data_IF_634246992794
#
_entry.id   IF_634246992794
#
_cell.length_a   1.000
_cell.length_b   1.000
_cell.length_c   1.000
_cell.angle_alpha   90.00
_cell.angle_beta   90.00
_cell.angle_gamma   90.00
#
_symmetry.space_group_name_H-M   'P 1'
#
loop_
_entity.id
_entity.type
_entity.pdbx_description
1 polymer ?
#
# COMPACT_ATOMS: atom_id res chain seq x y z
N UNK A 1 8.77 6.26 -19.34
CA UNK A 1 8.05 7.25 -18.48
C UNK A 1 7.84 8.29 -19.44
N UNK A 2 6.60 8.49 -19.71
CA UNK A 2 6.28 10.18 -20.39
C UNK A 2 5.67 11.07 -19.40
N UNK A 3 5.71 12.17 -18.96
CA UNK A 3 5.54 13.23 -17.65
C UNK A 3 5.41 14.26 -18.78
N UNK A 4 3.92 14.86 -18.76
CA UNK A 4 3.14 16.00 -19.13
C UNK A 4 2.70 16.99 -18.31
N UNK A 5 3.60 18.03 -18.20
CA UNK A 5 3.17 18.80 -16.70
C UNK A 5 1.81 20.19 -17.06
N UNK A 6 1.73 20.72 -15.83
CA UNK A 6 0.63 21.76 -16.06
C UNK A 6 -0.51 21.66 -17.40
N UNK A 7 -0.97 20.25 -17.76
CA UNK A 7 -1.97 20.60 -18.53
C UNK A 7 -3.19 20.97 -18.07
N UNK A 8 -3.98 21.68 -19.01
CA UNK A 8 -5.57 22.02 -17.87
C UNK A 8 -6.39 21.51 -19.46
N UNK A 9 -7.67 21.15 -18.49
CA UNK A 9 -8.82 20.52 -18.87
C UNK A 9 -9.81 21.41 -18.46
N UNK A 10 -10.64 22.15 -19.56
CA UNK A 10 -11.95 22.51 -19.52
C UNK A 10 -13.01 22.07 -18.31
N UNK A 11 -13.98 22.79 -17.75
CA UNK A 11 -15.28 22.17 -17.61
C UNK A 11 -16.02 20.88 -18.82
N UNK A 12 -16.66 19.92 -18.59
CA UNK A 12 -17.11 18.90 -19.25
C UNK A 12 -15.98 18.49 -20.36
N UNK A 13 -14.81 19.22 -20.09
CA UNK A 13 -14.04 18.77 -21.74
C UNK A 13 -13.08 17.63 -21.08
N UNK A 14 -12.37 17.24 -22.15
CA UNK A 14 -11.78 15.57 -22.36
C UNK A 14 -10.50 16.06 -23.18
N UNK A 15 -9.00 15.69 -22.37
CA UNK A 15 -7.82 15.48 -23.39
C UNK A 15 -7.42 14.13 -23.53
N UNK A 16 -6.49 13.52 -24.50
CA UNK A 16 -6.80 12.66 -25.39
C UNK A 16 -5.26 12.33 -25.25
N UNK A 17 -4.19 11.11 -24.72
CA UNK A 17 -2.97 10.69 -24.62
C UNK A 17 -2.89 9.95 -25.28
N UNK A 18 -2.36 9.24 -27.09
CA UNK A 18 -2.05 8.31 -27.40
C UNK A 18 -0.77 7.68 -26.95
N UNK A 19 -1.04 6.31 -27.04
CA UNK A 19 0.12 5.47 -26.13
C UNK A 19 0.11 3.94 -26.71
N UNK A 20 1.34 3.46 -27.34
CA UNK A 20 1.57 2.42 -27.92
C UNK A 20 1.91 1.11 -26.56
N UNK A 21 1.12 0.16 -26.60
CA UNK A 21 1.54 -0.71 -25.53
C UNK A 21 2.05 -2.23 -26.27
N UNK A 22 3.13 -2.74 -26.21
CA UNK A 22 4.02 -3.93 -26.87
C UNK A 22 3.94 -4.64 -26.24
N UNK A 23 4.42 -5.87 -26.96
CA UNK A 23 4.77 -7.41 -25.87
C UNK A 23 5.59 -7.66 -24.63
N UNK A 24 6.64 -6.60 -24.92
CA UNK A 24 7.63 -6.03 -23.95
C UNK A 24 7.31 -5.27 -22.26
N UNK A 25 5.92 -4.86 -22.64
CA UNK A 25 5.48 -4.09 -21.40
C UNK A 25 4.63 -4.88 -20.87
N UNK A 26 4.84 -4.91 -19.50
CA UNK A 26 3.98 -5.85 -18.56
C UNK A 26 2.99 -5.36 -18.21
N UNK A 27 3.27 -4.27 -17.74
CA UNK A 27 2.53 -3.16 -17.09
C UNK A 27 2.29 -1.68 -17.42
N UNK A 28 1.44 -0.87 -17.70
CA UNK A 28 1.31 0.47 -17.97
C UNK A 28 0.29 1.33 -16.80
N UNK A 29 1.03 1.83 -16.19
CA UNK A 29 0.70 3.05 -14.62
C UNK A 29 0.66 4.10 -15.57
N UNK A 30 -1.05 4.89 -15.12
CA UNK A 30 -1.07 6.31 -15.51
C UNK A 30 -1.36 7.16 -13.92
N UNK A 31 -1.00 7.85 -14.00
CA UNK A 31 -0.81 8.36 -12.96
C UNK A 31 -1.87 10.22 -13.33
N UNK A 32 -2.95 10.68 -12.71
CA UNK A 32 -2.85 12.27 -12.88
C UNK A 32 -2.36 12.70 -11.59
N UNK A 33 -1.84 13.68 -11.39
CA UNK A 33 -1.51 14.36 -10.20
C UNK A 33 -2.32 15.60 -10.05
N UNK A 34 -3.14 16.20 -9.54
CA UNK A 34 -4.43 17.68 -9.69
C UNK A 34 -3.55 18.53 -8.78
N UNK A 35 -2.80 19.63 -9.61
CA UNK A 35 -2.30 20.67 -8.95
C UNK A 35 -3.16 21.89 -8.45
N UNK A 36 -4.36 21.92 -8.87
CA UNK A 36 -5.61 23.04 -8.33
C UNK A 36 -7.06 22.30 -7.80
N UNK A 37 -6.68 21.08 -7.89
CA UNK A 37 -8.25 20.46 -6.82
C UNK A 37 -8.40 20.44 -5.38
N UNK A 38 -8.52 21.56 -5.32
CA UNK A 38 -8.98 21.98 -3.95
C UNK A 38 -10.03 21.08 -3.25
N UNK A 39 -9.34 20.69 -1.47
CA UNK A 39 -10.18 20.15 -0.76
C UNK A 39 -11.25 21.12 -0.05
N UNK A 40 -12.54 20.71 -0.40
CA UNK A 40 -13.69 21.17 -0.03
C UNK A 40 -13.84 20.28 1.45
N UNK A 41 -13.59 21.35 2.94
CA UNK A 41 -14.34 20.54 3.50
C UNK A 41 -15.83 20.76 3.71
N UNK A 42 -16.80 19.83 4.10
CA UNK A 42 -17.97 19.93 4.43
C UNK A 42 -18.36 20.33 5.68
N UNK A 43 -19.09 21.08 6.09
CA UNK A 43 -19.83 21.74 7.46
C UNK A 43 -19.71 20.05 8.50
N UNK A 44 -19.32 18.88 8.03
CA UNK A 44 -19.15 17.47 9.09
C UNK A 44 -17.84 17.10 8.94
N UNK A 45 -16.82 17.67 8.49
CA UNK A 45 -15.45 17.71 8.49
C UNK A 45 -15.04 16.60 7.40
N UNK A 46 -16.16 16.13 6.38
CA UNK A 46 -16.01 15.31 5.27
C UNK A 46 -15.70 16.17 4.08
N UNK A 47 -14.11 15.45 3.39
CA UNK A 47 -13.78 16.40 2.69
C UNK A 47 -13.94 15.22 1.37
N UNK A 48 -14.35 16.69 0.28
CA UNK A 48 -15.31 16.25 -0.83
C UNK A 48 -14.24 17.19 -2.10
N UNK A 49 -14.59 17.31 -3.00
CA UNK A 49 -13.53 17.43 -4.32
C UNK A 49 -15.23 18.36 -5.10
N UNK A 50 -15.31 19.46 -5.70
CA UNK A 50 -16.26 19.73 -6.31
C UNK A 50 -15.81 19.68 -7.77
N UNK A 51 -14.56 19.51 -8.29
CA UNK A 51 -13.91 19.35 -9.20
C UNK A 51 -12.58 18.17 -9.16
N UNK A 52 -12.66 17.48 -9.72
CA UNK A 52 -11.76 16.68 -9.90
C UNK A 52 -11.42 16.05 -11.21
N UNK A 53 -10.18 15.85 -11.47
CA UNK A 53 -9.96 14.70 -12.61
C UNK A 53 -10.47 13.25 -12.66
N UNK A 54 -10.92 12.73 -14.08
CA UNK A 54 -11.49 11.49 -14.01
C UNK A 54 -10.49 10.81 -15.68
N UNK A 55 -9.67 9.68 -15.16
CA UNK A 55 -8.33 9.15 -15.55
C UNK A 55 -9.48 7.94 -15.96
N UNK A 56 -9.21 7.42 -17.56
CA UNK A 56 -10.01 6.76 -18.68
C UNK A 56 -8.47 6.11 -19.37
N UNK A 57 -8.74 4.91 -19.89
CA UNK A 57 -8.16 4.41 -20.70
C UNK A 57 -9.11 3.29 -22.11
N UNK A 58 -8.83 3.41 -23.01
CA UNK A 58 -10.01 2.64 -24.29
C UNK A 58 -8.55 2.65 -25.54
N UNK A 59 -8.97 0.64 -25.68
CA UNK A 59 -7.95 0.04 -27.03
C UNK A 59 -8.50 1.21 -27.86
N UNK A 60 -7.79 1.17 -28.87
CA UNK A 60 -8.05 1.49 -30.26
C UNK A 60 -8.47 2.67 -30.83
N UNK A 61 -9.26 3.45 -30.17
CA UNK A 61 -9.60 4.60 -30.30
C UNK A 61 -9.67 5.52 -28.69
N UNK A 62 -9.92 6.89 -28.72
CA UNK A 62 -10.23 7.85 -27.55
C UNK A 62 -11.17 7.21 -26.87
N UNK A 63 -11.48 7.07 -25.59
CA UNK A 63 -12.46 7.30 -24.72
C UNK A 63 -13.14 8.23 -24.89
N UNK A 64 -15.22 8.33 -24.43
CA UNK A 64 -15.46 9.13 -24.51
C UNK A 64 -17.07 8.76 -24.18
N UNK A 65 -18.13 9.70 -24.41
CA UNK A 65 -19.44 9.64 -23.97
C UNK A 65 -19.95 8.86 -25.55
N UNK A 66 -20.56 8.36 -25.68
CA UNK A 66 -21.26 7.65 -26.80
C UNK A 66 -23.31 8.58 -26.45
N UNK A 67 -23.47 8.90 -27.79
CA UNK A 67 -24.46 9.83 -27.52
C UNK A 67 -25.36 8.77 -27.90
N UNK A 68 -25.01 7.54 -28.28
CA UNK A 68 -26.59 6.17 -28.03
C UNK A 68 -26.90 6.44 -26.70
N UNK A 69 -26.88 6.38 -25.98
CA UNK A 69 -27.34 5.66 -24.54
C UNK A 69 -26.71 6.67 -22.98
N UNK A 70 -25.96 7.66 -23.58
CA UNK A 70 -25.52 8.33 -22.30
C UNK A 70 -23.78 7.74 -21.36
N UNK A 71 -23.98 6.56 -22.13
CA UNK A 71 -23.10 5.34 -21.41
C UNK A 71 -21.60 5.76 -21.74
N UNK A 72 -20.55 6.35 -20.90
CA UNK A 72 -19.15 6.30 -20.98
C UNK A 72 -18.67 5.46 -21.87
N UNK A 73 -17.98 4.77 -22.83
CA UNK A 73 -17.43 4.10 -23.47
C UNK A 73 -15.33 3.92 -23.18
N UNK A 74 -15.06 3.19 -21.95
CA UNK A 74 -13.51 2.87 -21.73
C UNK A 74 -13.53 1.76 -21.49
N UNK A 75 -12.76 1.22 -21.32
CA UNK A 75 -12.17 -0.04 -21.17
C UNK A 75 -11.86 -0.37 -19.60
N UNK A 76 -10.69 0.67 -19.14
CA UNK A 76 -10.63 1.09 -17.42
C UNK A 76 -11.19 2.65 -17.26
N UNK A 77 -11.32 2.40 -16.07
CA UNK A 77 -11.53 3.90 -15.39
C UNK A 77 -11.14 3.87 -14.56
N UNK A 78 -10.82 5.15 -13.36
CA UNK A 78 -10.53 5.51 -11.87
C UNK A 78 -11.86 5.07 -11.38
N UNK A 79 -11.83 5.04 -9.98
CA UNK A 79 -13.32 5.15 -9.09
C UNK A 79 -12.51 6.35 -8.02
N UNK A 80 -11.22 6.69 -7.83
CA UNK A 80 -11.53 7.86 -6.97
C UNK A 80 -12.11 9.31 -7.19
N UNK A 81 -11.99 9.95 -6.26
CA UNK A 81 -12.88 11.01 -6.31
C UNK A 81 -11.92 12.03 -5.16
N UNK A 82 -11.04 11.95 -5.05
CA UNK A 82 -10.24 12.71 -4.28
C UNK A 82 -8.84 13.47 -5.23
N UNK A 83 -8.79 13.43 -6.02
CA UNK A 83 -7.98 14.85 -6.85
C UNK A 83 -7.14 13.94 -7.71
N UNK A 84 -5.99 13.35 -6.96
CA UNK A 84 -5.30 12.21 -7.48
C UNK A 84 -5.89 10.85 -7.80
N UNK A 85 -5.47 10.88 -9.36
CA UNK A 85 -5.99 9.12 -10.12
C UNK A 85 -4.63 8.51 -10.47
N UNK A 86 -5.03 7.22 -10.04
CA UNK A 86 -4.04 6.13 -10.97
C UNK A 86 -5.17 4.77 -11.33
N UNK A 87 -4.68 4.85 -12.57
CA UNK A 87 -5.17 3.41 -13.07
C UNK A 87 -3.64 2.55 -13.48
N UNK A 88 -4.12 1.28 -13.24
CA UNK A 88 -2.96 0.78 -14.32
C UNK A 88 -3.68 -0.59 -15.30
N UNK A 89 -3.00 -1.16 -16.35
CA UNK A 89 -3.10 -2.24 -17.25
C UNK A 89 -2.05 -2.85 -16.63
N UNK A 90 -2.27 -4.23 -16.24
CA UNK A 90 -1.05 -5.44 -16.37
C UNK A 90 -1.33 -6.26 -17.17
N UNK A 91 -0.30 -7.18 -17.35
CA UNK A 91 -0.12 -8.32 -18.84
C UNK A 91 -1.36 -9.11 -18.36
N UNK A 92 -1.23 -9.31 -17.18
CA UNK A 92 -2.87 -10.60 -16.58
C UNK A 92 -4.22 -10.03 -16.52
N UNK A 93 -4.18 -8.90 -16.72
CA UNK A 93 -5.71 -7.90 -17.02
C UNK A 93 -6.12 -8.72 -18.08
N UNK A 94 -7.63 -9.60 -18.55
CA UNK A 94 -8.25 -9.88 -19.26
C UNK A 94 -8.75 -8.72 -20.81
N UNK A 95 -8.16 -7.68 -19.98
CA UNK A 95 -8.35 -6.33 -20.99
C UNK A 95 -7.13 -5.73 -21.82
N UNK A 96 -6.01 -6.32 -21.54
CA UNK A 96 -4.10 -6.09 -22.30
C UNK A 96 -4.84 -7.01 -23.48
N UNK A 97 -4.12 -5.64 -24.22
CA UNK A 97 -4.05 -5.75 -26.08
C UNK A 97 -2.59 -5.17 -26.39
N UNK A 98 -2.12 -5.70 -27.15
CA UNK A 98 -0.82 -5.01 -27.66
C UNK A 98 -1.87 -4.12 -28.90
N UNK A 99 -0.82 -2.79 -29.42
CA UNK A 99 -1.22 -2.14 -30.05
C UNK A 99 -2.01 -0.36 -29.12
N UNK A 100 -2.17 0.16 -30.11
CA UNK A 100 -2.53 1.83 -29.90
C UNK A 100 -3.27 1.53 -28.53
N UNK A 101 -3.46 2.45 -27.58
CA UNK A 101 -4.53 2.63 -26.30
C UNK A 101 -4.32 4.52 -26.55
N UNK A 102 -5.50 4.79 -26.11
CA UNK A 102 -6.12 6.13 -25.58
C UNK A 102 -6.16 6.56 -23.99
N UNK A 103 -4.90 7.05 -23.47
CA UNK A 103 -5.58 7.58 -21.77
C UNK A 103 -6.56 8.66 -22.32
N UNK A 104 -7.49 9.01 -21.64
CA UNK A 104 -8.35 10.15 -21.41
C UNK A 104 -8.52 10.83 -20.18
N UNK A 105 -8.38 12.03 -19.98
CA UNK A 105 -8.21 12.65 -18.54
C UNK A 105 -9.49 13.78 -19.02
N UNK A 106 -10.61 13.69 -18.30
CA UNK A 106 -11.62 14.54 -18.14
C UNK A 106 -12.36 15.12 -16.75
N UNK A 107 -12.54 16.52 -16.66
CA UNK A 107 -13.21 17.08 -15.38
C UNK A 107 -14.50 15.88 -15.18
N UNK A 108 -14.74 15.82 -14.14
CA UNK A 108 -15.80 15.47 -12.99
C UNK A 108 -16.91 16.88 -13.76
N UNK A 109 -18.54 15.99 -13.90
CA UNK A 109 -19.52 16.53 -14.32
C UNK A 109 -19.96 17.65 -13.39
N UNK A 110 -19.38 17.57 -11.95
CA UNK A 110 -19.79 18.84 -11.31
C UNK A 110 -18.71 20.34 -10.89
N UNK A 111 -17.64 19.73 -11.84
CA UNK A 111 -16.76 20.71 -11.94
C UNK A 111 -16.88 21.83 -12.23
N UNK A 112 -16.64 23.30 -11.24
CA UNK A 112 -17.00 24.35 -11.24
C UNK A 112 -16.02 25.39 -12.04
N UNK A 113 -14.59 24.95 -12.05
CA UNK A 113 -13.51 25.81 -12.89
C UNK A 113 -12.94 24.58 -13.45
N UNK A 114 -11.51 25.24 -14.46
CA UNK A 114 -10.90 24.43 -15.49
C UNK A 114 -9.84 23.58 -14.16
N UNK A 115 -9.33 22.73 -14.71
CA UNK A 115 -8.65 21.99 -13.43
C UNK A 115 -7.13 21.63 -14.61
N UNK A 116 -5.58 21.85 -13.39
CA UNK A 116 -4.76 22.30 -13.72
C UNK A 116 -3.78 20.43 -13.49
N UNK A 117 -3.28 19.59 -14.09
CA UNK A 117 -2.62 18.51 -13.60
C UNK A 117 -1.18 17.91 -14.20
N UNK A 118 -0.53 17.08 -13.63
CA UNK A 118 0.04 16.26 -14.48
C UNK A 118 -0.09 15.00 -14.39
N UNK A 119 0.38 14.65 -15.80
CA UNK A 119 0.12 13.47 -16.15
C UNK A 119 1.12 12.50 -16.37
N UNK A 120 1.29 11.12 -15.40
CA UNK A 120 2.53 10.52 -15.88
C UNK A 120 2.17 8.93 -16.26
N UNK A 121 2.62 8.84 -17.87
CA UNK A 121 2.77 7.58 -18.17
C UNK A 121 3.75 6.76 -18.11
N UNK A 122 3.75 5.41 -17.40
CA UNK A 122 4.93 4.56 -17.00
C UNK A 122 4.39 3.16 -18.05
N UNK A 123 5.43 2.47 -18.77
CA UNK A 123 5.50 1.40 -19.00
C UNK A 123 6.51 0.61 -18.45
N UNK A 124 6.16 -0.36 -17.66
CA UNK A 124 6.95 -0.75 -16.98
C UNK A 124 7.24 -2.57 -17.73
N UNK A 125 8.41 -2.58 -17.49
CA UNK A 125 8.92 -4.53 -17.79
C UNK A 125 8.73 -5.11 -16.37
N UNK A 126 8.63 -4.68 -15.17
CA UNK A 126 8.12 -5.42 -14.20
C UNK A 126 7.36 -4.36 -13.03
N UNK A 127 6.16 -5.32 -12.16
CA UNK A 127 5.32 -5.30 -11.67
C UNK A 127 5.99 -3.21 -10.48
N UNK A 128 4.93 -2.60 -11.23
CA UNK A 128 5.16 -0.89 -10.82
C UNK A 128 6.31 -0.43 -11.13
N UNK A 129 7.44 -1.60 -11.77
CA UNK A 129 8.76 -0.82 -12.23
C UNK A 129 9.69 -1.26 -11.39
N UNK A 130 9.67 -2.00 -10.18
CA UNK A 130 10.20 -2.21 -8.52
C UNK A 130 9.79 -1.45 -8.03
N UNK A 131 9.35 -0.30 -8.02
CA UNK A 131 9.09 0.64 -7.69
C UNK A 131 10.28 1.97 -7.13
N UNK A 132 11.03 1.66 -7.96
CA UNK A 132 12.49 2.25 -8.35
C UNK A 132 13.31 1.92 -6.90
N UNK A 133 13.07 0.61 -6.17
CA UNK A 133 13.36 -0.28 -5.26
C UNK A 133 14.05 -1.56 -5.49
N UNK A 134 14.28 -2.18 -6.75
CA UNK A 134 14.56 -2.96 -7.32
C UNK A 134 15.80 -3.08 -7.57
N UNK A 135 16.79 -3.93 -7.34
CA UNK A 135 18.27 -3.92 -8.23
C UNK A 135 17.89 -4.35 -9.79
N UNK A 136 17.03 -5.09 -9.68
CA UNK A 136 16.83 -6.12 -10.93
C UNK A 136 15.09 -6.71 -10.93
N UNK A 137 14.79 -6.71 -12.83
CA UNK A 137 13.55 -7.11 -13.05
C UNK A 137 13.94 -8.78 -13.63
N UNK A 138 13.29 -9.53 -13.06
CA UNK A 138 14.00 -11.20 -13.45
C UNK A 138 12.22 -11.49 -14.58
N UNK A 139 13.09 -11.88 -15.35
CA UNK A 139 11.67 -12.51 -16.36
C UNK A 139 11.74 -14.02 -16.62
N UNK A 140 11.28 -14.94 -16.03
CA UNK A 140 11.09 -16.01 -16.29
C UNK A 140 9.80 -17.08 -17.54
N UNK A 141 11.23 -17.99 -17.30
CA UNK A 141 10.55 -18.41 -18.92
C UNK A 141 9.13 -18.76 -19.33
N UNK A 142 8.05 -18.59 -18.09
CA UNK A 142 6.74 -18.65 -18.33
C UNK A 142 6.36 -17.05 -18.92
N UNK A 143 7.10 -16.09 -18.98
CA UNK A 143 6.72 -14.88 -18.43
C UNK A 143 6.38 -14.06 -17.31
N UNK A 144 6.40 -14.91 -16.30
CA UNK A 144 6.11 -13.97 -14.92
C UNK A 144 7.33 -13.30 -14.74
N UNK A 145 6.85 -12.42 -14.13
CA UNK A 145 7.97 -11.11 -13.43
C UNK A 145 8.07 -10.97 -12.13
N UNK A 146 9.33 -10.52 -11.53
CA UNK A 146 9.42 -10.45 -10.54
C UNK A 146 11.06 -9.54 -10.24
N UNK A 147 10.86 -8.70 -8.95
CA UNK A 147 11.49 -7.88 -8.33
C UNK A 147 12.69 -8.27 -7.39
N UNK A 148 13.49 -7.97 -8.05
CA UNK A 148 14.67 -8.45 -6.96
C UNK A 148 14.59 -7.25 -5.98
N UNK A 149 14.27 -7.13 -4.98
CA UNK A 149 14.36 -5.92 -4.08
C UNK A 149 15.55 -5.59 -3.52
N UNK A 150 15.84 -4.23 -2.91
CA UNK A 150 16.89 -4.08 -2.35
C UNK A 150 16.83 -4.30 -0.89
N UNK A 151 17.60 -4.25 0.07
CA UNK A 151 17.59 -4.98 1.68
C UNK A 151 16.43 -4.04 2.28
N UNK A 152 15.52 -4.46 2.89
CA UNK A 152 14.82 -3.99 3.82
C UNK A 152 13.21 -3.59 2.74
N UNK A 153 13.23 -3.79 2.02
CA UNK A 153 11.99 -3.34 0.42
C UNK A 153 11.70 -5.09 0.18
N UNK A 154 10.39 -5.09 0.32
CA UNK A 154 9.70 -6.52 -0.48
C UNK A 154 8.39 -6.15 -0.71
N UNK A 155 7.15 -6.99 -0.96
CA UNK A 155 6.83 -7.07 -2.55
C UNK A 155 7.03 -7.86 -3.39
N UNK A 156 6.49 -8.01 -4.72
CA UNK A 156 6.11 -8.40 -5.93
C UNK A 156 6.71 -7.21 -6.81
N UNK A 157 6.68 -6.14 -6.69
CA UNK A 157 7.12 -4.77 -6.95
C UNK A 157 8.16 -3.78 -6.07
N UNK A 158 8.70 -4.29 -4.79
CA UNK A 158 9.09 -3.65 -3.84
C UNK A 158 9.01 -2.33 -3.37
N UNK A 159 7.65 -2.31 -3.25
CA UNK A 159 7.02 -1.03 -2.78
C UNK A 159 7.07 -1.08 -1.52
N UNK A 160 7.03 -1.97 -0.50
CA UNK A 160 6.48 -2.30 0.73
C UNK A 160 8.14 -2.25 1.45
N UNK A 161 8.35 -1.37 2.80
CA UNK A 161 9.80 -1.23 3.56
C UNK A 161 9.33 -1.62 5.00
N UNK A 162 9.74 -2.39 5.54
CA UNK A 162 9.70 -2.92 6.91
C UNK A 162 11.24 -2.60 7.70
N UNK A 163 10.44 -1.46 8.41
CA UNK A 163 11.49 -0.29 9.69
C UNK A 163 12.00 -1.25 10.58
N UNK A 164 13.13 -1.28 11.09
CA UNK A 164 13.76 -2.58 11.35
C UNK A 164 13.61 -2.30 13.35
N UNK A 165 12.90 -3.41 14.06
CA UNK A 165 12.67 -2.98 15.29
C UNK A 165 14.49 -3.42 16.28
N UNK A 166 14.35 -2.81 17.22
CA UNK A 166 15.48 -3.09 18.37
C UNK A 166 14.79 -3.38 19.33
N UNK A 167 15.56 -4.70 20.43
CA UNK A 167 14.92 -4.69 21.38
C UNK A 167 14.64 -3.82 22.60
N UNK A 168 13.72 -3.41 23.35
CA UNK A 168 13.41 -2.23 24.57
C UNK A 168 13.39 -0.79 24.13
N UNK A 169 13.65 -0.77 22.96
CA UNK A 169 13.10 0.28 22.51
C UNK A 169 12.37 0.47 21.64
N UNK A 170 11.03 1.36 21.96
CA UNK A 170 9.78 1.83 21.55
C UNK A 170 9.81 2.66 20.39
N UNK A 171 9.23 2.08 19.07
CA UNK A 171 9.13 2.62 17.50
C UNK A 171 7.92 3.34 17.86
N UNK A 172 7.85 4.84 17.50
CA UNK A 172 6.99 5.56 17.60
C UNK A 172 6.70 6.38 16.18
N UNK A 173 5.41 6.11 15.68
CA UNK A 173 5.51 6.72 14.17
C UNK A 173 4.00 6.97 13.62
N UNK A 174 3.40 7.66 12.45
CA UNK A 174 2.36 7.03 12.12
C UNK A 174 1.83 6.91 10.97
N UNK A 175 0.45 6.44 10.21
CA UNK A 175 0.07 5.55 9.81
C UNK A 175 -0.71 7.03 8.91
N UNK A 176 -0.53 7.54 7.83
CA UNK A 176 -1.55 8.34 7.04
C UNK A 176 -2.67 8.52 6.52
N UNK A 177 -1.82 7.52 5.16
CA UNK A 177 -2.93 6.82 3.65
C UNK A 177 -2.55 5.62 3.71
N UNK A 178 -2.29 4.24 4.80
CA UNK A 178 -2.09 3.39 4.35
C UNK A 178 -2.91 2.41 5.17
N UNK A 179 -3.19 1.55 4.57
CA UNK A 179 -3.77 0.27 5.65
C UNK A 179 -2.47 -0.82 6.39
N UNK A 180 -1.72 -0.14 6.23
CA UNK A 180 -0.52 -1.16 6.92
C UNK A 180 0.84 -0.52 6.58
N UNK A 181 1.87 -0.64 8.46
CA UNK A 181 2.57 0.02 8.10
C UNK A 181 3.73 -1.35 8.76
N UNK A 182 4.64 -1.61 8.69
CA UNK A 182 5.56 -2.88 8.39
C UNK A 182 7.00 -2.72 9.15
N UNK A 183 7.23 -3.68 9.68
CA UNK A 183 7.85 -3.76 10.87
C UNK A 183 9.15 -5.46 11.15
N UNK A 184 10.33 -4.88 10.64
CA UNK A 184 11.06 -6.06 10.98
C UNK A 184 11.78 -6.48 12.26
N UNK A 185 11.37 -7.10 13.05
CA UNK A 185 11.75 -7.95 14.67
C UNK A 185 13.44 -8.00 14.24
N UNK A 186 14.12 -7.76 15.99
CA UNK A 186 15.05 -8.45 15.39
C UNK A 186 15.65 -9.99 14.91
N UNK A 187 16.56 -10.54 14.36
CA UNK A 187 16.69 -11.45 13.76
C UNK A 187 16.98 -12.35 14.93
N UNK A 188 16.02 -13.50 14.64
CA UNK A 188 16.15 -14.57 16.07
C UNK A 188 17.36 -15.80 15.23
N UNK A 189 18.46 -15.66 16.23
CA UNK A 189 19.65 -16.79 15.80
C UNK A 189 19.18 -17.91 16.60
N UNK A 190 19.71 -19.31 15.68
CA UNK A 190 19.41 -20.26 16.27
C UNK A 190 19.56 -20.70 18.06
N UNK A 191 20.69 -19.94 18.29
CA UNK A 191 21.29 -20.29 19.73
C UNK A 191 19.58 -19.38 20.78
N UNK A 192 18.80 -18.20 20.32
CA UNK A 192 17.58 -17.67 20.71
C UNK A 192 16.21 -18.67 20.16
N UNK A 193 16.30 -19.33 19.41
CA UNK A 193 15.47 -20.11 19.00
C UNK A 193 15.50 -21.53 20.30
N UNK A 194 16.29 -22.23 20.28
CA UNK A 194 16.74 -22.83 20.97
C UNK A 194 16.95 -22.84 22.49
N UNK A 195 16.73 -21.72 23.40
CA UNK A 195 16.79 -21.19 24.51
C UNK A 195 15.32 -20.85 24.97
N UNK A 196 15.15 -21.15 26.27
CA UNK A 196 13.85 -20.51 27.05
C UNK A 196 13.82 -18.82 26.78
N UNK A 197 14.01 -18.64 25.56
CA UNK A 197 13.22 -16.85 25.59
C UNK A 197 11.91 -16.52 24.55
N UNK A 198 10.95 -16.16 25.75
CA UNK A 198 9.90 -15.48 24.52
C UNK A 198 10.23 -14.01 24.01
N UNK A 199 9.24 -13.80 23.14
CA UNK A 199 9.17 -12.74 22.38
C UNK A 199 8.15 -12.09 22.86
N UNK A 200 7.94 -10.85 23.32
CA UNK A 200 6.46 -9.85 23.52
C UNK A 200 6.92 -8.71 22.54
N UNK A 201 5.75 -8.37 21.58
CA UNK A 201 5.56 -7.15 20.91
C UNK A 201 4.35 -7.08 21.36
N UNK A 202 4.91 -5.14 22.44
CA UNK A 202 3.70 -4.17 22.70
C UNK A 202 3.56 -3.22 21.50
N UNK A 203 2.01 -2.70 21.39
CA UNK A 203 1.66 -1.76 20.65
C UNK A 203 0.65 -1.00 21.57
N UNK A 204 0.60 0.31 21.03
CA UNK A 204 -0.35 1.36 21.30
C UNK A 204 -0.95 2.24 20.27
N UNK A 205 -2.13 2.89 20.42
CA UNK A 205 -2.10 3.62 19.15
C UNK A 205 -3.14 4.79 19.63
N UNK A 206 -3.16 6.09 19.27
CA UNK A 206 -3.63 6.99 19.20
C UNK A 206 -4.44 7.64 17.60
N UNK A 207 -5.55 8.22 17.93
CA UNK A 207 -6.13 9.14 16.87
C UNK A 207 -7.40 9.26 16.49
N UNK A 208 -7.93 8.00 16.26
CA UNK A 208 -9.72 7.85 16.70
C UNK A 208 -10.06 6.61 17.67
N UNK A 209 -11.59 6.93 18.70
CA UNK A 209 -11.96 5.92 19.47
C UNK A 209 -13.27 5.25 18.35
N UNK A 210 -13.06 3.72 18.60
CA UNK A 210 -13.92 3.16 17.97
C UNK A 210 -14.69 2.78 18.93
N UNK A 211 -16.07 2.42 18.47
CA UNK A 211 -16.65 2.14 19.55
C UNK A 211 -16.77 0.35 19.62
N UNK A 212 -16.62 0.08 20.81
CA UNK A 212 -16.16 -1.30 21.24
C UNK A 212 -16.94 -2.54 20.42
N UNK A 213 -18.22 -2.08 20.15
CA UNK A 213 -19.08 -3.38 19.11
C UNK A 213 -18.64 -3.55 17.83
N UNK A 214 -17.74 -2.46 17.34
CA UNK A 214 -17.06 -2.55 15.94
C UNK A 214 -15.77 -2.81 15.40
N UNK A 215 -15.68 -4.54 15.55
CA UNK A 215 -14.31 -4.97 15.44
C UNK A 215 -13.68 -4.73 13.99
N UNK A 216 -14.68 -4.38 13.32
CA UNK A 216 -13.76 -3.76 11.65
C UNK A 216 -13.49 -2.41 12.19
N UNK A 217 -13.27 -1.50 13.50
CA UNK A 217 -12.70 -0.40 13.33
C UNK A 217 -11.14 0.07 13.95
N UNK A 218 -11.25 -1.61 15.07
CA UNK A 218 -10.00 -1.59 15.67
C UNK A 218 -8.84 -1.86 14.62
N UNK A 219 -7.49 -0.62 14.77
CA UNK A 219 -6.33 -1.68 14.82
C UNK A 219 -5.38 -2.49 14.85
N UNK A 220 -5.10 -3.34 14.31
CA UNK A 220 -4.26 -4.55 14.86
C UNK A 220 -2.85 -4.88 14.67
N UNK A 221 -2.18 -5.12 15.91
CA UNK A 221 -1.01 -6.23 15.74
C UNK A 221 -0.70 -7.70 15.15
N UNK A 222 0.00 -7.60 14.49
CA UNK A 222 0.20 -8.59 13.25
C UNK A 222 1.72 -8.83 13.66
N UNK A 223 2.25 -10.46 13.33
CA UNK A 223 3.44 -10.87 13.30
C UNK A 223 3.15 -12.08 13.01
N UNK A 224 3.98 -12.09 11.70
CA UNK A 224 4.40 -13.72 11.34
C UNK A 224 5.95 -14.36 11.23
N UNK A 225 6.19 -15.93 11.01
CA UNK A 225 7.96 -15.80 10.82
C UNK A 225 8.09 -15.50 8.89
N UNK A 226 9.15 -15.25 8.65
CA UNK A 226 9.25 -14.62 7.31
C UNK A 226 9.49 -13.46 6.92
N UNK A 227 10.67 -13.44 6.06
CA UNK A 227 10.99 -11.81 5.60
C UNK A 227 11.01 -12.36 3.80
N UNK A 228 9.81 -13.17 3.55
CA UNK A 228 9.45 -13.12 1.81
C UNK A 228 9.35 -12.16 1.14
N UNK A 229 8.79 -12.13 -0.02
CA UNK A 229 7.97 -11.29 -0.93
C UNK A 229 6.75 -11.22 -0.81
N UNK A 230 5.98 -12.08 -0.39
CA UNK A 230 4.59 -12.05 -0.17
C UNK A 230 4.22 -11.37 0.55
N UNK A 231 3.16 -10.53 -0.37
CA UNK A 231 1.80 -9.50 0.67
C UNK A 231 1.18 -10.09 1.40
N UNK A 232 1.73 -9.44 3.22
CA UNK A 232 1.19 -10.72 3.96
C UNK A 232 -0.03 -9.53 4.11
N UNK A 233 -1.67 -9.96 3.57
CA UNK A 233 -3.02 -9.96 4.11
C UNK A 233 -3.41 -10.38 5.57
N UNK A 234 -3.92 -9.36 6.16
CA UNK A 234 -4.30 -9.33 7.58
C UNK A 234 -4.47 -11.29 7.74
N UNK A 235 -4.99 -11.90 7.15
CA UNK A 235 -5.30 -13.48 7.26
C UNK A 235 -3.71 -14.18 7.26
N UNK A 236 -2.86 -13.95 6.80
CA UNK A 236 -1.76 -14.53 6.41
C UNK A 236 -0.73 -14.45 7.70
N UNK A 237 -0.88 -13.80 8.73
CA UNK A 237 -0.50 -13.65 9.81
C UNK A 237 -0.44 -14.51 10.94
N UNK A 238 0.34 -15.09 11.01
CA UNK A 238 0.38 -15.98 12.12
C UNK A 238 -0.18 -15.91 13.81
N UNK A 239 0.54 -14.60 14.29
CA UNK A 239 -0.53 -14.39 15.39
C UNK A 239 -1.02 -12.72 15.34
N UNK A 240 -2.21 -12.12 16.01
CA UNK A 240 -2.78 -11.09 15.77
C UNK A 240 -3.50 -10.85 16.96
N UNK A 241 -3.11 -9.42 17.17
CA UNK A 241 -4.30 -8.79 18.53
C UNK A 241 -4.68 -7.57 17.91
N UNK A 242 -5.77 -7.51 17.92
CA UNK A 242 -6.32 -6.07 17.73
C UNK A 242 -6.16 -5.45 19.08
N UNK A 243 -5.95 -3.89 18.91
CA UNK A 243 -6.25 -3.35 19.49
C UNK A 243 -7.40 -2.51 20.16
N UNK A 244 -7.74 -3.06 21.14
CA UNK A 244 -9.52 -2.94 21.47
C UNK A 244 -9.18 -0.82 22.15
N UNK A 245 -8.69 -0.85 22.75
CA UNK A 245 -8.65 0.20 23.37
C UNK A 245 -7.98 1.59 23.06
N UNK A 246 -7.78 3.06 22.21
CA UNK A 246 -6.87 4.30 22.47
C UNK A 246 -6.26 4.59 23.64
N UNK A 247 -5.06 4.61 23.63
CA UNK A 247 -4.21 4.90 24.18
C UNK A 247 -3.89 3.48 25.28
N UNK A 248 -4.27 2.88 25.27
CA UNK A 248 -4.43 1.26 25.98
C UNK A 248 -2.88 0.61 25.57
N UNK A 249 -2.42 -0.52 26.14
CA UNK A 249 -1.15 -1.40 25.47
C UNK A 249 -1.51 -2.48 25.37
N UNK A 250 -1.50 -3.55 24.41
CA UNK A 250 -1.94 -4.76 24.04
C UNK A 250 -0.77 -5.34 23.45
N UNK A 251 -0.50 -6.73 23.85
CA UNK A 251 0.49 -7.83 23.32
C UNK A 251 0.27 -8.61 23.00
N UNK A 252 1.50 -9.06 21.50
CA UNK A 252 1.33 -10.44 21.21
C UNK A 252 2.64 -11.23 22.14
N UNK A 253 2.56 -12.71 22.37
CA UNK A 253 3.58 -13.28 23.18
C UNK A 253 3.46 -14.51 22.64
N UNK A 254 5.11 -14.37 21.69
CA UNK A 254 5.78 -15.35 21.06
C UNK A 254 6.79 -16.63 21.74
N UNK A 255 6.13 -17.57 22.40
CA UNK A 255 6.79 -18.66 23.65
C UNK A 255 7.90 -19.02 22.75
N UNK A 256 8.90 -19.60 23.42
CA UNK A 256 10.11 -19.93 22.96
C UNK A 256 9.36 -21.30 22.48
N UNK A 257 8.52 -22.22 21.85
CA UNK A 257 8.04 -23.32 21.76
C UNK A 257 7.66 -22.96 20.21
N UNK A 258 7.24 -22.18 20.12
CA UNK A 258 7.03 -21.04 18.65
C UNK A 258 8.09 -20.37 17.92
N UNK A 259 9.43 -20.29 18.82
CA UNK A 259 9.74 -19.17 18.29
C UNK A 259 11.05 -20.28 17.53
N UNK A 260 11.10 -19.23 16.24
CA UNK A 260 12.20 -20.32 15.30
C UNK A 260 12.91 -18.87 14.81
N UNK A 261 14.30 -19.85 14.26
CA UNK A 261 15.50 -18.94 13.63
C UNK A 261 15.11 -18.30 12.59
N UNK A 262 15.28 -17.07 11.76
CA UNK A 262 15.59 -16.39 11.00
C UNK A 262 14.66 -15.43 11.38
N UNK A 263 14.32 -14.10 9.99
CA UNK A 263 13.72 -13.07 10.35
C UNK A 263 12.66 -13.10 10.38
N UNK A 264 11.69 -12.18 11.60
CA UNK A 264 10.16 -11.91 11.81
C UNK A 264 9.92 -11.24 11.47
N UNK A 265 8.62 -11.07 10.67
CA UNK A 265 7.53 -9.36 10.13
C UNK A 265 6.50 -9.12 10.93
N UNK A 266 6.49 -7.91 11.46
CA UNK A 266 4.56 -7.94 11.57
C UNK A 266 4.31 -6.55 10.95
N UNK A 267 3.28 -6.35 11.47
CA UNK A 267 2.38 -4.82 10.96
C UNK A 267 1.49 -4.31 11.91
N UNK A 268 1.18 -3.14 12.10
CA UNK A 268 0.20 -2.16 12.26
C UNK A 268 -0.76 -2.35 11.07
N UNK A 269 -2.02 -2.62 11.33
CA UNK A 269 -3.41 -3.00 9.92
C UNK A 269 -4.17 -1.68 10.66
N UNK A 270 -3.85 -0.74 9.80
CA UNK A 270 -5.48 0.54 10.08
C UNK A 270 -6.29 0.30 9.49
N UNK A 271 -7.66 -0.43 9.77
CA UNK A 271 -8.66 -0.39 8.57
C UNK A 271 -9.57 0.66 8.44
N UNK A 272 -9.20 1.72 8.53
CA UNK A 272 -9.30 3.20 7.94
C UNK A 272 -8.31 3.86 7.41
N UNK A 273 -7.82 3.48 6.37
CA UNK A 273 -6.64 3.92 5.56
C UNK A 273 -6.46 5.30 5.19
N UNK A 274 -7.67 6.12 5.80
CA UNK A 274 -8.13 7.93 5.64
C UNK A 274 -8.28 8.55 6.78
N UNK A 275 -8.18 7.34 8.05
CA UNK A 275 -7.82 8.45 9.27
C UNK A 275 -6.94 7.96 9.68
N UNK A 276 -5.60 9.48 9.70
CA UNK A 276 -4.44 8.67 10.86
C UNK A 276 -4.22 8.29 11.65
N UNK A 277 -3.75 7.47 12.47
CA UNK A 277 -3.57 6.61 13.29
C UNK A 277 -2.26 7.11 14.24
N UNK A 278 -1.60 7.24 14.99
CA UNK A 278 -0.15 7.44 15.67
C UNK A 278 0.08 6.24 16.49
N UNK A 279 1.44 5.26 16.49
CA UNK A 279 1.55 4.24 17.11
C UNK A 279 2.59 3.68 17.73
N UNK A 280 2.71 3.32 18.86
CA UNK A 280 3.75 2.62 19.32
C UNK A 280 4.07 1.67 18.98
N UNK A 281 5.15 0.48 18.75
CA UNK A 281 5.59 -1.10 18.80
C UNK A 281 6.35 -0.78 19.49
N UNK A 282 6.79 -2.01 20.42
CA UNK A 282 8.21 -2.03 21.16
C UNK A 282 8.30 -3.36 21.38
N UNK A 283 9.76 -4.27 20.62
CA UNK A 283 9.91 -5.82 21.11
C UNK A 283 10.68 -5.89 22.50
N UNK A 284 9.82 -6.66 23.05
CA UNK A 284 10.43 -7.02 24.86
C UNK A 284 11.39 -8.59 24.74
N UNK A 285 12.17 -8.88 25.18
CA UNK A 285 12.87 -10.24 25.34
C UNK A 285 12.74 -10.78 26.29
N UNK A 286 12.13 -11.78 26.56
CA UNK A 286 12.02 -11.99 28.06
C UNK A 286 12.81 -13.04 27.70
N UNK A 287 13.79 -13.68 29.00
CA UNK A 287 15.09 -14.78 28.83
C UNK A 287 14.35 -15.53 30.22
N UNK A 288 14.02 -16.59 29.98
CA UNK A 288 13.90 -17.52 31.31
C UNK A 288 14.71 -18.36 31.74
N UNK A 289 15.24 -18.59 32.99
CA UNK A 289 16.61 -19.92 33.47
C UNK A 289 15.58 -21.30 33.35
N UNK A 290 15.82 -22.59 32.55
CA UNK A 290 15.56 -23.29 32.90
C UNK A 290 15.08 -24.10 34.05
N UNK A 291 15.90 -23.65 35.26
CA UNK A 291 15.85 -23.99 36.42
C UNK A 291 16.22 -23.18 37.11
N UNK A 292 15.67 -22.68 38.29
CA UNK A 292 15.75 -21.40 39.35
C UNK A 292 17.61 -21.15 39.14
N UNK A 293 17.73 -19.66 38.49
CA UNK A 293 19.42 -19.45 38.39
C UNK A 293 19.89 -19.46 39.74
N UNK A 294 20.34 -20.75 40.00
CA UNK A 294 21.58 -20.57 41.15
C UNK A 294 22.70 -19.80 41.44
N UNK A 295 22.68 -18.59 42.16
CA UNK A 295 23.34 -17.61 41.95
C UNK A 295 24.68 -17.75 41.62
N UNK A 296 25.34 -17.25 40.84
CA UNK A 296 26.18 -16.57 40.13
C UNK A 296 26.60 -16.44 38.94
N UNK A 297 25.99 -15.05 38.78
CA UNK A 297 26.51 -13.62 37.58
C UNK A 297 27.32 -13.45 38.10
#
# INVERSE_FOLDING_TARGET
SMVIQNEVIGISSWNFYPLNITNSTWETVVTVECDNCGENVSPGGYKYMSSYPILTMKYGAPPGMTWKDGAYEYDIRSYSTTGDETISLTKDSSKYREGLWFVGVHSSYSASEDITYTLSIDRNTCPNGCSGRGTKCNIDVNDTRTCECEKGYFKDDCSAEAKPLAYDTPMIDVIEDSYYEYFQLPTISAKQASRNIDIKLRASYTGYDCPSHWSSCHPSLLVKKGGGTEYPEMESYTFKQELLQENGTDEILICSSQLADGVWRGAIYNPRKWIPINYTVEVIKDSHCLNNCSGRG
#
